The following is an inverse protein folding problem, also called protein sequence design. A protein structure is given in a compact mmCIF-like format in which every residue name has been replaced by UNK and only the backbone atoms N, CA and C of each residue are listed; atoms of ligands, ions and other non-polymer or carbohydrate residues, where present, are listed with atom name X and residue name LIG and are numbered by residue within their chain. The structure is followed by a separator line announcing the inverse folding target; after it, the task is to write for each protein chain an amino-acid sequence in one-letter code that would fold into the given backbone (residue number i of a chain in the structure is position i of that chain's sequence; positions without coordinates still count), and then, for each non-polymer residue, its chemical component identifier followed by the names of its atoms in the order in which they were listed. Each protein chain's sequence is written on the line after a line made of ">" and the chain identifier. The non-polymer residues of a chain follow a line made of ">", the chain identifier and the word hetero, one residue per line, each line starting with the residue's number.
data_IF_590976331477
#
_entry.id   IF_590976331477
#
_cell.length_a   1.000
_cell.length_b   1.000
_cell.length_c   1.000
_cell.angle_alpha   90.00
_cell.angle_beta   90.00
_cell.angle_gamma   90.00
#
_symmetry.space_group_name_H-M   'P 1'
#
loop_
_entity.id
_entity.type
_entity.pdbx_description
1 polymer ?
#
# COMPACT_ATOMS: atom_id res chain seq x y z
N UNK A 1 -3.80 -17.63 21.02
CA UNK A 1 -3.69 -16.48 22.04
C UNK A 1 -4.65 -16.01 22.85
N UNK A 2 -5.61 -16.22 23.68
CA UNK A 2 -6.61 -15.27 24.28
C UNK A 2 -5.94 -14.02 24.99
N UNK A 3 -6.60 -12.64 24.97
CA UNK A 3 -6.32 -12.20 25.61
C UNK A 3 -7.99 -11.31 26.20
N UNK A 4 -7.19 -11.09 27.57
CA UNK A 4 -8.15 -10.43 28.37
C UNK A 4 -8.88 -9.10 28.19
N UNK A 5 -9.82 -8.92 28.62
CA UNK A 5 -10.13 -7.17 28.25
C UNK A 5 -9.51 -6.32 28.72
N UNK A 6 -8.83 -6.27 29.41
CA UNK A 6 -7.52 -5.48 30.13
C UNK A 6 -6.63 -5.12 29.07
N UNK A 7 -5.92 -6.41 28.61
CA UNK A 7 -4.61 -6.93 28.15
C UNK A 7 -5.19 -6.14 26.27
N UNK A 8 -6.70 -6.64 25.88
CA UNK A 8 -6.83 -5.92 25.03
C UNK A 8 -6.95 -3.98 24.89
N UNK A 9 -7.29 -3.51 26.24
CA UNK A 9 -7.60 -1.99 26.43
C UNK A 9 -6.18 -1.97 26.47
N UNK A 10 -5.50 -2.17 26.73
CA UNK A 10 -3.65 -2.28 26.85
C UNK A 10 -3.23 -2.16 25.51
N UNK A 11 -3.41 -2.93 24.66
CA UNK A 11 -3.20 -2.99 23.13
C UNK A 11 -3.60 -1.77 22.63
N UNK A 12 -4.88 -1.66 22.54
CA UNK A 12 -6.00 0.01 22.09
C UNK A 12 -4.87 1.45 22.75
N UNK A 13 -4.58 1.37 23.65
CA UNK A 13 -4.15 2.56 24.64
C UNK A 13 -2.63 2.24 23.50
N UNK A 14 -1.80 1.38 23.12
CA UNK A 14 -0.45 1.25 22.58
C UNK A 14 -0.28 1.74 21.12
N UNK A 15 -1.57 1.24 20.69
CA UNK A 15 -1.76 1.46 19.19
C UNK A 15 -2.22 3.27 19.15
N UNK A 16 -3.50 3.20 19.58
CA UNK A 16 -3.54 5.26 20.08
C UNK A 16 -2.44 5.92 19.94
N UNK A 17 -1.39 5.92 21.06
CA UNK A 17 -0.26 6.13 21.28
C UNK A 17 1.01 6.18 20.66
N UNK A 18 0.65 5.58 19.67
CA UNK A 18 1.66 5.44 18.28
C UNK A 18 1.25 6.29 17.16
N UNK A 19 -0.06 6.09 17.22
CA UNK A 19 -0.82 6.71 15.88
C UNK A 19 -0.95 8.30 16.34
N UNK A 20 -0.84 8.79 17.63
CA UNK A 20 -1.46 10.07 17.80
C UNK A 20 0.40 10.46 17.85
N UNK A 21 1.28 9.58 18.51
CA UNK A 21 3.03 10.31 17.69
C UNK A 21 2.52 10.62 16.11
N UNK A 22 2.61 9.70 15.42
CA UNK A 22 2.47 9.78 14.02
C UNK A 22 1.28 10.70 13.35
N UNK A 23 0.47 11.53 13.84
CA UNK A 23 -0.55 11.91 13.35
C UNK A 23 -0.87 13.36 13.42
N UNK A 24 -0.35 14.01 15.12
CA UNK A 24 -0.11 14.80 15.90
C UNK A 24 1.43 14.93 16.07
N UNK A 25 1.93 14.50 16.60
CA UNK A 25 3.57 14.96 17.21
C UNK A 25 4.64 14.62 16.06
N UNK A 26 4.32 14.06 14.42
CA UNK A 26 4.91 14.00 13.45
C UNK A 26 6.13 13.40 14.21
N UNK A 27 6.62 12.10 15.12
CA UNK A 27 7.55 11.88 15.44
C UNK A 27 7.96 10.81 14.07
N UNK A 28 9.19 10.55 13.81
CA UNK A 28 9.88 9.54 12.45
C UNK A 28 9.49 8.29 13.25
N UNK A 29 9.53 7.31 12.61
CA UNK A 29 9.29 5.63 12.58
C UNK A 29 10.78 5.51 13.91
N UNK A 30 11.93 5.99 13.98
CA UNK A 30 12.69 5.47 14.57
C UNK A 30 12.37 6.15 16.18
N UNK A 31 11.77 7.61 16.13
CA UNK A 31 11.14 8.04 17.02
C UNK A 31 10.16 7.19 17.79
N UNK A 32 9.57 6.56 17.27
CA UNK A 32 8.26 6.08 17.96
C UNK A 32 8.29 4.73 18.08
N UNK A 33 9.25 3.80 17.48
CA UNK A 33 10.19 2.76 17.93
C UNK A 33 10.82 3.34 19.51
N UNK A 34 11.51 4.68 19.57
CA UNK A 34 11.82 4.79 20.48
C UNK A 34 10.93 4.71 21.81
N UNK A 35 10.00 5.27 21.63
CA UNK A 35 8.98 5.76 22.34
C UNK A 35 8.11 4.27 22.85
N UNK A 36 8.11 2.81 22.18
CA UNK A 36 7.36 2.38 22.59
C UNK A 36 8.06 1.35 22.95
N UNK A 37 9.40 1.34 22.93
CA UNK A 37 10.45 0.59 23.57
C UNK A 37 10.14 1.57 25.14
N UNK A 38 10.27 2.30 25.10
CA UNK A 38 10.10 2.95 26.50
C UNK A 38 9.16 2.41 26.80
N UNK A 39 7.68 2.84 26.29
CA UNK A 39 6.38 2.05 26.86
C UNK A 39 6.56 0.95 27.51
N UNK A 40 7.15 -0.39 26.75
CA UNK A 40 7.17 -1.46 26.70
C UNK A 40 8.36 -1.89 27.86
N UNK A 41 8.98 -0.94 28.20
CA UNK A 41 10.16 -1.31 29.36
C UNK A 41 9.97 -1.44 30.70
N UNK A 42 9.94 -2.69 31.27
CA UNK A 42 9.66 -3.09 32.52
C UNK A 42 8.48 -4.22 32.46
N UNK A 43 8.21 -4.91 31.06
CA UNK A 43 7.62 -5.55 30.98
C UNK A 43 8.04 -7.36 31.43
N UNK A 44 7.93 -8.25 31.81
CA UNK A 44 8.72 -9.06 33.05
C UNK A 44 9.51 -9.12 34.04
N UNK A 45 9.41 -7.46 34.72
CA UNK A 45 10.28 -7.54 36.03
C UNK A 45 9.04 -6.86 36.94
N UNK A 46 9.03 -7.79 38.09
CA UNK A 46 8.07 -7.73 39.21
C UNK A 46 8.15 -6.82 39.80
N UNK A 47 8.85 -6.05 39.74
CA UNK A 47 9.47 -4.60 41.17
C UNK A 47 10.24 -3.75 40.83
N UNK A 48 9.76 -2.98 38.90
CA UNK A 48 10.67 -1.96 38.71
C UNK A 48 9.78 -0.85 38.93
N UNK A 49 10.02 0.65 39.24
CA UNK A 49 9.40 1.71 39.43
C UNK A 49 9.66 2.16 38.09
N UNK A 50 10.26 1.42 37.02
CA UNK A 50 10.18 2.22 35.22
C UNK A 50 9.34 1.23 34.70
N UNK A 51 8.50 0.80 35.30
CA UNK A 51 6.97 0.17 34.39
C UNK A 51 6.11 0.88 33.68
N UNK A 52 6.20 0.91 32.37
CA UNK A 52 5.46 2.03 31.92
C UNK A 52 3.76 1.41 32.00
N UNK A 53 3.42 0.69 32.97
CA UNK A 53 1.98 0.21 33.14
C UNK A 53 1.61 -0.50 32.31
N UNK A 54 2.23 -1.44 31.60
CA UNK A 54 2.11 -2.44 30.47
C UNK A 54 2.39 -4.28 31.27
N UNK A 55 3.31 -3.82 32.61
CA UNK A 55 3.15 -5.11 33.71
C UNK A 55 1.93 -6.66 33.32
N UNK A 56 1.02 -6.43 32.79
CA UNK A 56 0.18 -7.07 32.99
C UNK A 56 0.36 -7.83 31.20
N UNK A 57 1.11 -7.85 30.70
CA UNK A 57 1.45 -8.60 29.26
C UNK A 57 2.45 -9.05 30.04
N UNK A 58 2.01 -10.72 29.17
CA UNK A 58 3.71 -12.09 29.36
C UNK A 58 4.70 -11.39 28.25
N UNK A 59 5.80 -11.61 29.04
CA UNK A 59 6.77 -11.55 27.36
C UNK A 59 6.65 -12.19 26.29
N UNK A 60 5.75 -12.68 26.07
CA UNK A 60 5.65 -13.41 24.71
C UNK A 60 4.09 -12.73 24.18
N UNK A 61 3.92 -12.35 24.78
CA UNK A 61 2.60 -11.11 24.14
C UNK A 61 2.81 -10.09 23.72
N UNK A 62 4.32 -9.77 24.73
CA UNK A 62 4.55 -8.47 24.21
C UNK A 62 5.54 -8.59 22.95
N UNK A 63 6.37 -9.90 23.05
CA UNK A 63 6.73 -10.21 21.35
C UNK A 63 5.77 -10.18 20.50
N UNK A 64 4.67 -10.84 20.99
CA UNK A 64 3.34 -10.71 19.80
C UNK A 64 2.91 -9.16 19.49
N UNK A 65 2.88 -8.57 20.12
CA UNK A 65 2.35 -7.39 19.80
C UNK A 65 2.82 -6.27 19.23
N UNK A 66 4.73 -6.81 19.43
CA UNK A 66 6.02 -5.96 18.57
C UNK A 66 5.20 -6.27 16.98
N UNK A 67 5.76 -7.63 17.03
CA UNK A 67 5.18 -8.63 15.65
C UNK A 67 4.53 -7.94 14.60
N UNK A 68 2.97 -7.70 15.64
CA UNK A 68 1.94 -7.16 15.06
C UNK A 68 2.59 -5.99 14.48
N UNK A 69 2.32 -5.03 15.44
CA UNK A 69 2.88 -3.87 15.42
C UNK A 69 3.86 -2.96 13.66
N UNK A 70 4.97 -4.04 13.74
CA UNK A 70 5.88 -4.26 12.67
C UNK A 70 5.43 -4.57 11.49
N UNK A 71 4.40 -5.49 11.31
CA UNK A 71 4.28 -5.62 10.08
C UNK A 71 2.82 -5.13 9.77
N UNK A 72 1.77 -3.99 10.77
CA UNK A 72 0.73 -3.72 10.41
C UNK A 72 0.62 -1.86 10.29
N UNK A 73 1.89 -1.50 11.20
CA UNK A 73 1.75 0.41 11.30
C UNK A 73 3.35 0.41 11.02
N UNK A 74 4.67 -0.39 11.32
CA UNK A 74 5.91 0.30 11.29
C UNK A 74 6.34 0.34 9.56
N UNK A 75 5.63 -1.45 8.88
CA UNK A 75 6.07 -1.25 7.60
C UNK A 75 5.58 -0.71 6.60
N UNK A 76 4.58 -0.10 7.24
CA UNK A 76 3.40 1.38 6.61
C UNK A 76 3.80 2.75 7.23
N UNK A 77 4.90 3.00 8.07
CA UNK A 77 4.89 4.52 8.34
C UNK A 77 4.75 5.22 7.38
N UNK A 78 5.41 5.55 6.65
CA UNK A 78 5.50 6.39 5.60
C UNK A 78 4.05 6.46 4.73
N UNK A 79 3.34 5.53 4.69
CA UNK A 79 1.98 5.84 4.04
C UNK A 79 1.07 6.66 5.10
N UNK A 80 1.34 5.99 6.34
CA UNK A 80 0.45 6.98 7.43
C UNK A 80 1.16 8.21 7.56
N UNK A 81 2.44 9.13 7.51
CA UNK A 81 3.02 10.12 7.31
C UNK A 81 2.10 10.30 6.54
N UNK A 82 1.82 10.20 5.29
CA UNK A 82 1.78 10.91 3.74
C UNK A 82 0.12 10.96 3.88
N UNK A 83 -0.71 10.18 4.34
CA UNK A 83 -2.09 10.62 5.01
C UNK A 83 -2.45 11.60 5.80
N UNK A 84 -1.43 11.64 7.09
CA UNK A 84 -1.80 12.55 7.98
C UNK A 84 -1.28 13.92 7.84
N UNK A 85 -0.50 13.91 6.56
CA UNK A 85 0.86 15.59 6.70
C UNK A 85 0.86 15.70 5.57
N UNK A 86 0.52 15.09 4.07
CA UNK A 86 0.88 15.94 2.88
C UNK A 86 -0.76 16.37 2.76
N UNK A 87 -0.62 17.99 2.61
CA UNK A 87 -1.52 18.26 2.31
C UNK A 87 -2.55 17.55 1.20
N UNK A 88 -3.78 17.50 1.20
CA UNK A 88 -4.35 16.67 -0.23
C UNK A 88 -4.23 18.09 -0.83
N UNK A 89 -3.42 18.22 -1.75
CA UNK A 89 -3.62 19.24 -2.47
C UNK A 89 -4.41 18.71 -4.12
N UNK A 90 -5.88 19.38 -4.16
CA UNK A 90 -6.76 19.32 -4.77
C UNK A 90 -5.56 19.56 -6.31
N UNK A 91 -4.96 18.44 -6.70
CA UNK A 91 -4.59 18.25 -7.94
C UNK A 91 -4.74 17.31 -8.54
N UNK A 92 -6.52 17.06 -9.09
CA UNK A 92 -6.59 16.50 -9.92
C UNK A 92 -5.81 16.85 -11.18
N UNK A 93 -4.42 16.02 -11.33
CA UNK A 93 -3.84 15.49 -12.48
C UNK A 93 -3.72 14.31 -12.21
N UNK A 94 -5.36 13.94 -13.16
CA UNK A 94 -5.60 12.74 -14.27
C UNK A 94 -6.78 13.43 -14.66
N UNK A 95 -6.61 14.31 -15.76
CA UNK A 95 -7.43 15.02 -16.49
C UNK A 95 -7.60 14.74 -17.69
N UNK A 96 -8.20 13.64 -17.72
CA UNK A 96 -8.80 13.16 -18.85
C UNK A 96 -9.92 12.27 -18.67
N UNK A 97 -11.13 12.67 -19.11
CA UNK A 97 -12.19 12.37 -19.13
C UNK A 97 -12.25 10.60 -19.92
N UNK A 98 -13.34 9.70 -19.93
CA UNK A 98 -13.57 8.32 -20.19
C UNK A 98 -12.92 9.04 -22.35
N UNK A 99 -13.70 9.91 -22.69
CA UNK A 99 -13.38 9.74 -24.08
C UNK A 99 -12.11 10.36 -24.64
N UNK A 100 -11.34 11.18 -23.68
CA UNK A 100 -10.00 11.20 -23.63
C UNK A 100 -8.82 10.01 -23.51
N UNK A 101 -9.19 9.41 -22.54
CA UNK A 101 -8.63 7.99 -22.81
C UNK A 101 -8.76 6.94 -23.61
N UNK A 102 -10.10 6.81 -24.33
CA UNK A 102 -10.33 5.82 -24.98
C UNK A 102 -9.96 6.05 -26.40
N UNK A 103 -10.29 7.70 -27.29
CA UNK A 103 -9.36 8.26 -27.85
C UNK A 103 -7.58 8.19 -28.33
N UNK A 104 -7.03 8.01 -26.66
CA UNK A 104 -5.74 7.78 -26.48
C UNK A 104 -5.44 6.37 -27.06
N UNK A 105 -6.15 5.25 -26.63
CA UNK A 105 -6.16 3.58 -26.94
C UNK A 105 -6.75 3.36 -28.22
N UNK A 106 -7.39 4.14 -29.04
CA UNK A 106 -7.70 4.36 -30.26
C UNK A 106 -6.48 4.75 -31.25
N UNK A 107 -5.50 5.31 -30.93
CA UNK A 107 -4.69 6.23 -31.37
C UNK A 107 -3.46 5.34 -31.20
N UNK A 108 -3.46 4.67 -29.93
CA UNK A 108 -2.12 3.88 -30.10
C UNK A 108 -2.30 2.25 -30.74
N UNK A 109 -3.46 1.85 -30.81
CA UNK A 109 -4.03 0.66 -31.77
C UNK A 109 -3.43 1.21 -33.12
N UNK A 110 -4.26 2.49 -33.43
CA UNK A 110 -4.43 2.55 -35.28
C UNK A 110 -2.64 2.93 -35.46
N UNK A 111 -2.09 3.43 -34.55
CA UNK A 111 -0.60 3.76 -34.99
C UNK A 111 0.34 2.54 -34.94
N UNK A 112 -0.07 1.48 -34.43
CA UNK A 112 1.01 0.36 -34.11
C UNK A 112 1.71 0.24 -32.97
N UNK A 113 1.41 1.68 -32.00
CA UNK A 113 2.00 1.45 -30.78
C UNK A 113 2.20 0.07 -29.56
N UNK A 114 3.26 -0.95 -30.02
CA UNK A 114 3.23 -1.90 -29.33
C UNK A 114 3.70 -1.49 -27.96
N UNK A 115 4.28 -0.78 -27.89
CA UNK A 115 4.85 -0.58 -26.20
C UNK A 115 4.17 -0.40 -25.19
N UNK A 116 2.84 0.25 -25.65
CA UNK A 116 1.54 0.49 -24.96
C UNK A 116 0.80 -1.12 -24.78
N UNK A 117 0.13 -1.53 -23.35
CA UNK A 117 -0.30 -3.10 -23.40
C UNK A 117 -1.26 -3.14 -24.56
N UNK A 118 -2.43 -2.05 -24.55
CA UNK A 118 -3.71 -2.14 -25.37
C UNK A 118 -3.16 -1.93 -26.92
N UNK A 119 -2.10 -1.19 -27.07
CA UNK A 119 -1.39 -1.27 -28.49
C UNK A 119 -0.95 -2.68 -29.07
N UNK A 120 -0.23 -2.93 -28.11
CA UNK A 120 0.34 -4.58 -28.71
C UNK A 120 -0.63 -5.18 -28.72
N UNK A 121 -1.82 -5.61 -27.54
CA UNK A 121 -2.91 -6.58 -27.74
C UNK A 121 -3.58 -6.58 -29.10
N UNK A 122 -4.16 -5.43 -29.65
CA UNK A 122 -5.01 -5.22 -30.75
C UNK A 122 -4.22 -5.18 -32.28
N UNK A 123 -2.95 -5.07 -31.90
CA UNK A 123 -2.03 -5.63 -33.32
C UNK A 123 -1.54 -6.75 -33.77
N UNK A 124 -2.25 -7.83 -32.25
CA UNK A 124 -1.59 -8.87 -32.40
C UNK A 124 -2.91 -9.49 -33.61
N UNK A 125 -2.34 -10.94 -34.63
CA UNK A 125 -3.31 -11.25 -35.49
C UNK A 125 -4.47 -11.91 -34.79
N UNK A 126 -6.16 -11.71 -35.08
CA UNK A 126 -6.84 -12.27 -34.84
C UNK A 126 -7.60 -10.74 -33.96
N UNK A 127 -7.09 -9.75 -33.64
CA UNK A 127 -7.74 -8.62 -33.04
C UNK A 127 -7.65 -7.38 -33.63
N UNK A 128 -9.08 -6.81 -33.81
CA UNK A 128 -9.21 -5.93 -33.84
C UNK A 128 -9.68 -4.71 -33.25
N UNK A 129 -9.66 -2.85 -33.56
CA UNK A 129 -10.48 -2.10 -32.78
C UNK A 129 -12.00 -2.27 -32.78
N UNK A 130 -12.46 -3.15 -33.27
CA UNK A 130 -13.87 -3.37 -33.69
C UNK A 130 -14.49 -4.27 -32.01
N UNK A 131 -13.22 -4.77 -31.70
CA UNK A 131 -13.26 -5.44 -30.84
C UNK A 131 -13.23 -5.32 -29.38
N UNK A 132 -12.90 -4.27 -29.13
CA UNK A 132 -12.37 -2.85 -28.06
C UNK A 132 -14.05 -2.57 -27.79
N UNK A 133 -14.33 -3.28 -26.71
CA UNK A 133 -15.65 -2.63 -25.81
C UNK A 133 -15.25 -2.03 -24.48
N UNK A 134 -15.98 -0.87 -23.93
CA UNK A 134 -16.14 -0.17 -22.85
C UNK A 134 -16.94 -0.19 -22.18
N UNK A 135 -17.19 -0.29 -20.70
CA UNK A 135 -17.97 -0.01 -19.57
C UNK A 135 -17.30 0.81 -18.18
N UNK A 136 -17.83 1.49 -17.57
CA UNK A 136 -18.04 2.05 -16.65
C UNK A 136 -18.04 1.22 -15.36
N UNK A 137 -17.49 1.09 -14.60
CA UNK A 137 -16.83 -0.17 -13.49
C UNK A 137 -17.91 0.80 -12.44
N UNK A 138 -17.46 1.84 -11.94
CA UNK A 138 -17.90 2.85 -11.13
C UNK A 138 -17.93 4.11 -11.70
N UNK A 139 -18.78 4.93 -11.17
CA UNK A 139 -19.03 5.97 -11.41
C UNK A 139 -19.18 7.20 -10.03
N UNK A 140 -17.76 7.51 -9.73
CA UNK A 140 -18.03 8.70 -8.33
C UNK A 140 -17.38 9.51 -8.08
N UNK A 141 -17.82 10.58 -7.52
CA UNK A 141 -16.77 11.74 -7.04
C UNK A 141 -15.54 11.85 -6.61
N UNK A 142 -14.19 11.39 -7.63
CA UNK A 142 -12.93 11.02 -6.72
C UNK A 142 -12.29 12.30 -6.71
N UNK A 143 -12.38 12.64 -4.97
CA UNK A 143 -11.68 13.92 -5.04
C UNK A 143 -10.27 14.22 -4.90
N UNK A 144 -9.34 12.99 -5.16
CA UNK A 144 -8.23 12.97 -4.69
C UNK A 144 -7.67 11.62 -5.75
N UNK A 145 -6.32 12.12 -6.26
CA UNK A 145 -5.39 10.80 -6.77
C UNK A 145 -5.74 9.27 -5.93
N UNK A 146 -4.74 9.81 -4.39
CA UNK A 146 -5.51 8.43 -4.05
C UNK A 146 -6.36 8.04 -3.84
N UNK A 147 -7.40 8.06 -4.33
CA UNK A 147 -8.82 7.59 -4.08
C UNK A 147 -8.96 7.13 -5.30
N UNK A 148 -8.76 7.27 -6.77
CA UNK A 148 -8.90 6.89 -7.78
C UNK A 148 -8.01 5.54 -8.32
N UNK A 149 -6.48 5.77 -7.70
CA UNK A 149 -5.30 4.70 -7.77
C UNK A 149 -6.00 3.85 -6.86
N UNK A 150 -6.63 4.17 -5.20
CA UNK A 150 -7.02 2.87 -5.09
C UNK A 150 -8.26 1.89 -5.46
N UNK A 151 -8.94 2.61 -6.21
CA UNK A 151 -9.99 1.81 -6.68
C UNK A 151 -9.93 1.30 -7.75
N UNK A 152 -9.05 1.78 -8.46
CA UNK A 152 -8.27 1.15 -9.87
C UNK A 152 -7.53 0.17 -9.31
N UNK A 153 -6.59 -0.09 -8.25
CA UNK A 153 -5.93 -1.23 -7.65
C UNK A 153 -6.89 -2.14 -7.55
N UNK A 154 -7.94 -1.99 -6.61
CA UNK A 154 -9.08 -2.42 -6.54
C UNK A 154 -9.62 -3.77 -7.55
N UNK A 155 -10.21 -2.74 -8.68
CA UNK A 155 -10.50 -3.28 -10.12
C UNK A 155 -9.71 -4.83 -10.29
N UNK A 156 -8.48 -4.20 -10.60
CA UNK A 156 -7.10 -4.85 -10.81
C UNK A 156 -6.81 -6.20 -9.96
N UNK A 157 -7.04 -6.35 -8.62
CA UNK A 157 -6.87 -7.45 -8.07
C UNK A 157 -8.52 -8.05 -8.10
N UNK A 158 -9.52 -7.08 -8.12
CA UNK A 158 -11.04 -7.99 -8.54
C UNK A 158 -10.90 -8.69 -9.31
N UNK A 159 -10.39 -8.11 -10.68
CA UNK A 159 -10.79 -9.28 -12.08
C UNK A 159 -9.01 -9.62 -12.69
N UNK A 160 -8.04 -9.77 -11.45
CA UNK A 160 -7.06 -10.65 -11.60
C UNK A 160 -6.57 -9.75 -13.09
N UNK A 161 -6.53 -8.38 -13.38
CA UNK A 161 -6.19 -8.26 -14.94
C UNK A 161 -4.76 -7.96 -15.46
N UNK A 162 -3.64 -8.44 -14.14
CA UNK A 162 -1.86 -8.49 -14.30
C UNK A 162 -2.07 -9.88 -14.91
N UNK A 163 -2.65 -11.20 -14.11
CA UNK A 163 -2.57 -12.48 -14.68
C UNK A 163 -3.45 -12.50 -15.82
N UNK A 164 -4.33 -12.23 -15.39
CA UNK A 164 -5.86 -12.85 -17.01
C UNK A 164 -6.20 -11.76 -17.75
N UNK A 165 -5.26 -10.26 -17.94
CA UNK A 165 -6.07 -8.90 -18.41
C UNK A 165 -4.70 -8.58 -19.26
N UNK A 166 -4.82 -7.25 -19.59
CA UNK A 166 -3.87 -6.39 -20.19
C UNK A 166 -3.01 -5.43 -19.34
N UNK A 167 -3.08 -5.54 -17.95
CA UNK A 167 -2.45 -4.82 -16.87
C UNK A 167 -0.93 -5.62 -16.84
N UNK A 168 -0.17 -5.01 -17.26
CA UNK A 168 1.78 -5.32 -17.78
C UNK A 168 1.84 -5.96 -15.76
N UNK A 169 1.88 -5.00 -15.07
CA UNK A 169 2.10 -5.39 -14.10
C UNK A 169 1.96 -4.02 -12.95
N UNK A 170 2.13 -4.10 -11.45
CA UNK A 170 2.09 -2.92 -10.83
C UNK A 170 3.37 -1.79 -10.86
N UNK A 171 3.96 -1.85 -11.81
CA UNK A 171 5.13 -0.96 -12.01
C UNK A 171 4.25 0.22 -12.22
N UNK A 172 3.04 0.50 -12.99
CA UNK A 172 2.12 1.64 -11.84
C UNK A 172 2.42 2.38 -10.54
N UNK A 173 2.41 1.52 -9.55
CA UNK A 173 2.86 1.89 -8.48
C UNK A 173 4.16 2.11 -8.48
N UNK A 174 4.91 1.49 -8.96
CA UNK A 174 6.66 2.42 -8.94
C UNK A 174 6.50 3.56 -9.25
N UNK A 175 5.63 4.67 -9.50
CA UNK A 175 5.57 5.73 -9.40
C UNK A 175 5.78 6.13 -7.52
N UNK A 176 5.49 5.04 -7.10
CA UNK A 176 5.72 4.94 -5.59
C UNK A 176 6.95 4.33 -5.03
N UNK A 177 7.62 3.65 -6.07
CA UNK A 177 9.23 3.42 -5.50
C UNK A 177 10.44 4.35 -5.41
N UNK A 178 10.08 5.39 -5.55
CA UNK A 178 11.30 6.65 -5.85
C UNK A 178 10.58 7.22 -3.91
N UNK A 179 9.82 6.79 -3.45
CA UNK A 179 9.53 7.04 -1.90
C UNK A 179 9.97 5.80 -1.48
N UNK A 180 10.20 4.26 -1.79
CA UNK A 180 10.77 3.45 -1.19
C UNK A 180 11.93 2.66 -1.43
N UNK A 181 12.54 3.42 -1.94
CA UNK A 181 14.06 3.16 -3.06
C UNK A 181 15.04 3.28 -2.02
N UNK A 182 15.20 4.35 -0.89
CA UNK A 182 15.79 4.80 0.58
C UNK A 182 15.81 3.50 1.62
N UNK A 183 15.06 2.48 1.34
CA UNK A 183 15.40 2.02 2.50
C UNK A 183 15.31 0.04 2.17
N UNK A 184 15.96 -0.01 1.16
CA UNK A 184 16.37 -1.02 1.46
C UNK A 184 16.17 -2.30 0.66
N UNK A 185 14.68 -2.46 0.29
CA UNK A 185 14.07 -3.85 -0.24
C UNK A 185 13.94 -3.98 -1.70
N UNK A 186 15.27 -4.84 -2.17
CA UNK A 186 14.92 -6.03 -2.59
C UNK A 186 13.75 -6.63 -2.99
N UNK A 187 13.37 -6.41 -4.43
CA UNK A 187 12.30 -7.33 -4.66
C UNK A 187 13.24 -8.59 -5.49
N UNK A 188 13.38 -9.48 -4.98
CA UNK A 188 14.03 -11.17 -5.65
C UNK A 188 13.41 -10.92 -7.37
N UNK A 189 13.69 -10.57 -8.44
CA UNK A 189 13.51 -10.70 -9.18
C UNK A 189 14.62 -12.06 -9.95
N UNK A 190 14.34 -13.58 -9.27
CA UNK A 190 14.99 -14.98 -9.68
C UNK A 190 14.20 -16.02 -10.36
N UNK A 191 13.50 -16.08 -11.52
CA UNK A 191 13.35 -16.93 -12.34
C UNK A 191 14.38 -17.13 -13.17
N UNK A 192 15.53 -17.51 -13.40
CA UNK A 192 15.83 -18.25 -14.55
C UNK A 192 15.66 -20.01 -14.45
N UNK A 193 14.43 -20.21 -15.15
CA UNK A 193 14.35 -21.70 -15.50
C UNK A 193 14.76 -22.43 -16.96
N UNK A 194 15.04 -23.50 -16.72
CA UNK A 194 15.90 -23.71 -18.38
C UNK A 194 14.88 -24.13 -19.02
N UNK A 195 15.09 -24.25 -20.46
CA UNK A 195 14.29 -24.87 -21.76
C UNK A 195 14.11 -25.72 -21.81
N UNK A 196 13.31 -26.77 -21.84
CA UNK A 196 13.11 -28.43 -22.56
C UNK A 196 13.44 -28.61 -23.64
N UNK A 197 14.11 -29.68 -24.01
CA UNK A 197 14.72 -30.12 -25.51
C UNK A 197 13.87 -29.87 -26.69
#
# INVERSE_FOLDING_TARGET
>A
MDFTHLQLSGFMAILNFLLENLSTKRITLEGNIKELGRAMAGIGESHSEKSGGLDFFSVDQAKAIISYLKISLFQHYKLYEYLFYKPREELVIGDESLRKRINGHKSDIRNGNIQKPVGEHFNLPGHTIADLKVAILQQKNFRTRLQRETAELQFICKFDTISSGLNKDCEWLANYRTSFSSLGFHTSTARTGPHPP
#
